data_IF_940124919840
#
_entry.id   IF_940124919840
#
_cell.length_a   1.000
_cell.length_b   1.000
_cell.length_c   1.000
_cell.angle_alpha   90.00
_cell.angle_beta   90.00
_cell.angle_gamma   90.00
#
_symmetry.space_group_name_H-M   'P 1'
#
loop_
_entity.id
_entity.type
_entity.pdbx_description
1 polymer ?
#
# COMPACT_ATOMS: atom_id res chain seq x y z
N UNK A 1 -12.23 9.79 5.96
CA UNK A 1 -12.19 10.54 5.03
C UNK A 1 -10.91 10.07 3.87
N UNK A 2 -9.93 9.95 4.30
CA UNK A 2 -8.62 9.11 3.23
C UNK A 2 -9.05 7.78 2.75
N UNK A 3 -10.12 7.00 3.12
CA UNK A 3 -10.84 5.73 1.97
C UNK A 3 -12.21 5.79 1.17
N UNK A 4 -12.46 7.40 1.79
CA UNK A 4 -13.55 8.01 0.98
C UNK A 4 -13.10 7.97 -0.75
N UNK A 5 -11.73 8.78 -0.74
CA UNK A 5 -10.74 9.16 -1.64
C UNK A 5 -10.58 7.88 -2.89
N UNK A 6 -9.86 6.77 -2.32
CA UNK A 6 -9.20 5.34 -2.63
C UNK A 6 -10.56 5.08 -3.16
N UNK A 7 -11.34 4.82 -2.57
CA UNK A 7 -12.93 4.18 -2.62
C UNK A 7 -13.51 4.83 -3.72
N UNK A 8 -13.57 6.02 -4.07
CA UNK A 8 -14.17 6.92 -5.52
C UNK A 8 -13.41 6.69 -6.60
N UNK A 9 -12.26 6.66 -5.83
CA UNK A 9 -10.77 6.23 -7.69
C UNK A 9 -11.17 5.09 -8.11
N UNK A 10 -11.51 3.45 -7.41
CA UNK A 10 -12.06 2.76 -7.50
C UNK A 10 -13.38 2.92 -8.43
N UNK A 11 -14.24 3.55 -7.82
CA UNK A 11 -15.32 3.39 -8.61
C UNK A 11 -15.71 4.38 -10.31
N UNK A 12 -14.76 5.23 -10.48
CA UNK A 12 -14.89 6.09 -11.43
C UNK A 12 -13.88 5.86 -12.68
N UNK A 13 -12.52 4.63 -12.08
CA UNK A 13 -12.20 4.25 -13.75
C UNK A 13 -12.64 3.32 -14.67
N UNK A 14 -13.54 3.15 -14.80
CA UNK A 14 -14.58 2.35 -15.60
C UNK A 14 -13.92 1.05 -15.98
N UNK A 15 -12.80 0.32 -16.08
CA UNK A 15 -11.70 -0.71 -16.22
C UNK A 15 -12.51 -1.92 -14.51
N UNK A 16 -13.41 -2.40 -15.61
CA UNK A 16 -13.92 -3.24 -14.91
C UNK A 16 -13.00 -4.87 -13.84
N UNK A 17 -11.81 -4.29 -13.50
CA UNK A 17 -11.01 -4.86 -12.83
C UNK A 17 -11.20 -4.95 -11.40
N UNK A 18 -11.87 -5.19 -10.59
CA UNK A 18 -11.92 -5.16 -9.07
C UNK A 18 -11.04 -4.77 -8.03
N UNK A 19 -10.54 -3.58 -7.70
CA UNK A 19 -10.17 -3.43 -6.44
C UNK A 19 -11.44 -2.89 -5.78
N UNK A 20 -12.28 -3.63 -5.14
CA UNK A 20 -13.43 -3.16 -4.47
C UNK A 20 -12.86 -2.48 -2.89
N UNK A 21 -13.17 -1.08 -2.64
CA UNK A 21 -13.34 -1.01 -1.35
C UNK A 21 -14.59 -1.09 -0.80
N UNK A 22 -15.29 -1.20 0.23
CA UNK A 22 -16.73 -1.94 0.91
C UNK A 22 -17.89 -0.91 0.00
N UNK A 23 -18.66 -1.74 -0.44
CA UNK A 23 -19.97 -1.67 -0.69
C UNK A 23 -20.81 -2.73 -0.22
N UNK A 24 -21.87 -1.86 0.86
CA UNK A 24 -22.76 -2.03 1.45
C UNK A 24 -23.85 -3.02 0.65
N UNK A 25 -23.87 -3.97 0.87
CA UNK A 25 -24.99 -4.88 0.21
C UNK A 25 -24.78 -5.31 -1.36
N UNK A 26 -24.81 -6.82 -1.35
CA UNK A 26 -25.23 -7.30 -3.22
C UNK A 26 -23.93 -8.43 -3.50
N UNK A 27 -22.71 -8.04 -3.08
CA UNK A 27 -21.62 -9.31 -3.85
C UNK A 27 -20.70 -9.58 -2.54
N UNK A 28 -21.03 -10.63 -1.94
CA UNK A 28 -20.64 -11.63 -0.55
C UNK A 28 -19.43 -12.22 -1.32
N UNK A 29 -19.33 -12.56 -2.61
CA UNK A 29 -18.46 -13.56 -3.69
C UNK A 29 -16.87 -12.83 -4.15
N UNK A 30 -17.08 -11.55 -4.04
CA UNK A 30 -15.95 -10.69 -4.29
C UNK A 30 -14.87 -10.78 -3.44
N UNK A 31 -12.96 -11.58 -3.50
CA UNK A 31 -12.19 -11.16 -3.02
C UNK A 31 -11.85 -9.97 -3.04
N UNK A 32 -10.83 -9.24 -2.04
CA UNK A 32 -10.03 -7.92 -2.15
C UNK A 32 -8.42 -8.80 -1.94
N UNK A 33 -7.73 -8.35 -2.92
CA UNK A 33 -6.39 -8.46 -2.25
C UNK A 33 -5.32 -7.01 -1.79
N UNK A 34 -4.96 -7.52 -0.69
CA UNK A 34 -4.05 -6.67 -0.14
C UNK A 34 -2.68 -7.24 -0.22
N UNK A 35 -1.78 -6.24 -1.02
CA UNK A 35 -0.35 -6.33 -1.17
C UNK A 35 0.60 -5.67 0.92
N UNK A 36 0.55 -6.52 1.34
CA UNK A 36 1.44 -5.57 2.63
C UNK A 36 3.12 -6.25 2.71
N UNK A 37 3.47 -5.25 3.44
CA UNK A 37 5.00 -5.51 3.74
C UNK A 37 5.31 -6.45 4.97
N UNK A 38 6.99 -6.85 5.08
CA UNK A 38 6.73 -7.79 6.13
C UNK A 38 7.01 -7.81 7.18
N UNK A 39 6.20 -6.35 7.95
CA UNK A 39 6.21 -6.29 9.38
C UNK A 39 5.36 -7.56 9.95
N UNK A 40 6.21 -7.93 10.64
CA UNK A 40 5.55 -9.39 11.58
C UNK A 40 4.58 -8.61 12.51
N UNK A 41 4.11 -7.96 12.61
CA UNK A 41 2.56 -7.32 13.33
C UNK A 41 1.31 -7.16 12.32
N UNK A 42 1.54 -7.40 11.01
CA UNK A 42 0.78 -7.13 10.13
C UNK A 42 0.42 -8.89 9.64
N UNK A 43 0.98 -9.64 10.28
CA UNK A 43 1.12 -11.23 10.18
C UNK A 43 0.71 -12.26 10.98
N UNK A 44 0.27 -11.12 12.30
CA UNK A 44 -0.50 -12.13 13.51
C UNK A 44 -1.60 -12.61 13.10
N UNK A 45 -2.06 -13.90 13.93
CA UNK A 45 -3.23 -14.68 13.64
C UNK A 45 -4.49 -14.28 13.81
N UNK A 46 -4.65 -12.62 14.26
CA UNK A 46 -5.73 -11.83 14.68
C UNK A 46 -5.91 -11.41 13.53
N UNK A 47 -5.09 -10.23 13.09
CA UNK A 47 -4.64 -10.00 11.86
C UNK A 47 -5.33 -11.10 10.45
N UNK A 48 -4.66 -12.09 10.46
CA UNK A 48 -5.15 -12.81 9.05
C UNK A 48 -6.48 -13.51 9.05
N UNK A 49 -7.24 -13.77 10.52
CA UNK A 49 -8.34 -14.12 10.63
C UNK A 49 -9.41 -13.22 10.30
N UNK A 50 -9.20 -12.18 11.21
CA UNK A 50 -10.24 -10.71 10.94
C UNK A 50 -10.00 -10.34 8.82
N UNK A 51 -8.50 -10.55 8.14
CA UNK A 51 -8.44 -10.33 7.11
C UNK A 51 -9.41 -10.96 6.39
N UNK A 52 -9.43 -12.50 6.60
CA UNK A 52 -10.35 -13.41 6.08
C UNK A 52 -11.95 -13.00 6.39
N UNK A 53 -12.41 -12.39 7.71
CA UNK A 53 -13.43 -12.51 7.85
C UNK A 53 -13.94 -11.48 6.97
N UNK A 54 -13.43 -10.48 6.39
CA UNK A 54 -14.12 -9.24 5.46
C UNK A 54 -13.60 -9.39 3.75
N UNK A 55 -13.33 -10.96 3.60
CA UNK A 55 -13.04 -11.41 2.22
C UNK A 55 -11.53 -11.26 2.26
N UNK A 56 -10.95 -10.22 2.90
CA UNK A 56 -9.33 -10.14 2.01
C UNK A 56 -8.81 -10.83 2.50
N UNK A 57 -7.65 -11.51 1.06
CA UNK A 57 -6.84 -12.17 0.77
C UNK A 57 -5.47 -11.03 1.24
N UNK A 58 -4.41 -11.89 2.46
CA UNK A 58 -3.52 -10.59 2.31
C UNK A 58 -2.04 -11.18 1.35
N UNK A 59 -1.26 -10.75 0.90
CA UNK A 59 -0.42 -10.85 0.17
C UNK A 59 1.10 -10.39 0.47
N UNK A 60 2.06 -11.11 0.67
CA UNK A 60 3.48 -10.98 1.45
C UNK A 60 4.54 -9.98 0.46
N UNK A 61 4.43 -9.06 0.53
CA UNK A 61 5.88 -8.35 -0.40
C UNK A 61 7.05 -8.92 0.24
N UNK A 62 7.75 -9.47 -0.56
CA UNK A 62 9.46 -9.83 0.06
C UNK A 62 9.97 -8.78 0.50
N UNK A 63 10.57 -8.95 1.86
CA UNK A 63 11.60 -8.27 1.99
C UNK A 63 12.39 -7.33 1.19
N UNK A 64 12.58 -6.25 1.28
CA UNK A 64 13.59 -5.55 0.52
C UNK A 64 13.24 -4.91 -0.76
N UNK A 65 11.63 -5.18 -1.05
CA UNK A 65 11.21 -5.09 -2.43
C UNK A 65 9.95 -4.29 -2.45
N UNK A 66 9.53 -3.53 -1.23
CA UNK A 66 8.25 -2.35 -1.08
C UNK A 66 8.44 -1.42 -1.53
N UNK A 67 9.70 -1.27 -1.98
CA UNK A 67 9.92 0.00 -3.15
C UNK A 67 9.66 -0.06 -4.38
N UNK A 68 9.54 -1.25 -4.62
CA UNK A 68 9.55 -1.61 -6.24
C UNK A 68 8.19 -2.51 -6.11
N UNK A 69 7.41 -2.85 -5.44
CA UNK A 69 6.44 -3.83 -5.17
C UNK A 69 4.90 -3.27 -4.36
N UNK A 70 5.99 -2.50 -3.74
CA UNK A 70 4.15 -1.53 -2.94
C UNK A 70 3.71 -0.35 -3.69
N UNK A 71 2.55 -0.73 -4.06
CA UNK A 71 1.94 0.82 -5.31
C UNK A 71 1.88 2.32 -4.36
N UNK A 72 1.72 2.20 -2.99
CA UNK A 72 2.33 2.84 -1.88
C UNK A 72 3.25 3.84 -2.22
N UNK A 73 4.70 3.29 -1.77
CA UNK A 73 5.83 3.29 -1.89
C UNK A 73 6.32 3.61 -3.24
N UNK A 74 5.75 3.12 -4.55
CA UNK A 74 6.26 3.52 -5.65
C UNK A 74 5.97 4.66 -6.28
N UNK A 75 4.02 5.49 -5.71
CA UNK A 75 3.47 6.28 -6.42
C UNK A 75 2.95 7.63 -5.29
N UNK A 76 2.75 6.98 -4.11
CA UNK A 76 2.19 8.06 -3.30
C UNK A 76 2.82 8.30 -2.12
N UNK A 77 3.70 7.12 -1.71
CA UNK A 77 4.07 7.92 -0.33
C UNK A 77 5.09 9.14 -0.36
N UNK A 78 6.02 9.13 -1.32
CA UNK A 78 6.66 10.07 -1.76
C UNK A 78 6.04 11.71 -1.90
N UNK A 79 5.56 12.04 -2.93
CA UNK A 79 4.92 13.24 -3.01
C UNK A 79 3.81 13.12 -1.46
N UNK A 80 2.83 12.29 -1.24
CA UNK A 80 2.74 12.52 0.29
C UNK A 80 3.54 13.30 1.54
N UNK A 81 4.80 12.83 1.28
CA UNK A 81 5.74 12.87 2.14
C UNK A 81 6.59 14.32 2.06
N UNK A 82 6.41 14.62 0.90
CA UNK A 82 6.59 16.24 -0.05
C UNK A 82 5.39 17.25 0.60
N UNK A 83 4.46 16.98 0.87
CA UNK A 83 3.53 18.21 0.40
C UNK A 83 3.52 18.15 2.55
N UNK A 84 3.86 17.20 3.16
CA UNK A 84 3.92 17.21 4.61
C UNK A 84 4.67 18.29 5.52
N UNK A 85 5.87 17.83 4.49
CA UNK A 85 7.10 18.65 4.26
C UNK A 85 7.23 20.38 4.23
N UNK A 86 6.05 20.34 2.92
CA UNK A 86 6.03 22.10 2.81
C UNK A 86 4.98 22.11 4.07
N UNK A 87 4.47 21.73 4.04
CA UNK A 87 3.24 22.39 5.27
C UNK A 87 3.86 22.45 7.03
N UNK A 88 5.13 21.24 7.06
CA UNK A 88 6.23 21.93 8.42
C UNK A 88 6.65 23.06 7.83
N UNK A 89 7.47 23.22 6.85
CA UNK A 89 8.39 24.43 6.23
C UNK A 89 7.65 25.64 6.58
N UNK A 90 6.45 25.83 6.33
CA UNK A 90 5.52 26.97 6.05
C UNK A 90 5.09 26.89 7.40
N UNK A 91 4.87 26.02 8.80
CA UNK A 91 4.72 26.23 9.87
C UNK A 91 5.67 26.40 10.66
N UNK A 92 6.83 26.57 10.21
CA UNK A 92 8.10 27.05 11.12
C UNK A 92 8.34 28.48 10.45
N UNK A 93 8.38 28.83 9.66
CA UNK A 93 8.55 30.29 9.19
C UNK A 93 7.47 31.04 9.20
N UNK A 94 6.34 30.48 9.49
CA UNK A 94 4.99 31.25 11.17
C UNK A 94 5.23 31.65 12.15
N UNK A 95 5.67 30.80 13.04
CA UNK A 95 6.18 30.73 13.59
C UNK A 95 7.35 31.62 14.20
N UNK A 96 8.43 31.40 13.14
CA UNK A 96 10.14 32.81 12.80
C UNK A 96 9.31 34.70 12.62
N UNK A 97 8.19 34.23 11.93
CA UNK A 97 7.99 35.66 11.07
C UNK A 97 7.16 36.09 12.77
N UNK A 98 5.99 35.24 13.35
CA UNK A 98 5.49 36.26 14.81
C UNK A 98 6.45 36.38 15.55
N UNK A 99 7.74 35.49 16.04
CA UNK A 99 8.89 36.02 16.80
C UNK A 99 9.09 37.35 16.22
N UNK A 100 9.61 37.73 15.39
CA UNK A 100 9.89 38.60 15.00
C UNK A 100 9.29 39.74 15.07
N UNK A 101 8.00 40.03 15.00
CA UNK A 101 7.47 40.87 14.70
C UNK A 101 6.96 41.32 16.27
N UNK A 102 6.72 40.10 17.63
CA UNK A 102 6.73 40.57 18.44
C UNK A 102 7.55 40.88 19.74
N UNK A 103 9.04 40.55 19.68
CA UNK A 103 10.04 41.24 20.14
C UNK A 103 11.28 40.24 20.05
N UNK A 104 11.91 41.02 19.08
CA UNK A 104 13.15 40.49 18.78
C UNK A 104 14.31 40.51 19.57
N UNK A 105 14.38 40.53 21.29
CA UNK A 105 15.18 40.53 21.61
C UNK A 105 15.17 38.93 22.99
N UNK A 106 13.98 38.24 22.71
CA UNK A 106 14.03 37.30 23.23
C UNK A 106 14.04 36.21 22.56
N UNK A 107 14.62 34.80 22.69
CA UNK A 107 15.41 33.94 22.19
C UNK A 107 14.50 33.22 21.78
N UNK A 108 14.03 32.75 20.36
CA UNK A 108 13.13 31.94 19.66
C UNK A 108 13.15 30.07 20.13
N UNK A 109 11.88 30.28 20.86
CA UNK A 109 11.94 28.77 20.93
C UNK A 109 10.81 27.76 20.46
N UNK A 110 11.22 26.82 19.36
CA UNK A 110 10.33 26.11 18.67
C UNK A 110 9.18 25.69 19.34
N UNK A 111 7.85 25.84 19.08
CA UNK A 111 6.75 24.96 19.51
C UNK A 111 5.91 24.01 18.74
N UNK A 112 5.83 23.04 19.14
CA UNK A 112 5.29 21.73 18.54
C UNK A 112 4.14 22.15 18.12
N UNK A 113 3.69 22.01 16.81
CA UNK A 113 2.23 21.26 16.53
C UNK A 113 1.53 20.98 17.27
N UNK A 114 -0.37 21.56 17.42
CA UNK A 114 -0.88 20.61 18.51
C UNK A 114 -1.30 19.72 17.66
N UNK A 115 -2.12 18.79 18.30
CA UNK A 115 -2.58 16.88 17.17
C UNK A 115 -3.55 17.59 16.51
N UNK A 116 -4.43 18.69 16.36
CA UNK A 116 -5.50 19.37 15.72
C UNK A 116 -5.08 19.89 14.40
N UNK A 117 -3.26 20.28 14.24
CA UNK A 117 -3.06 21.03 13.52
C UNK A 117 -1.92 19.71 12.64
N UNK A 118 -1.88 18.58 12.97
CA UNK A 118 -1.54 17.26 13.13
C UNK A 118 -2.19 16.91 11.87
N UNK A 119 -3.18 16.48 12.59
CA UNK A 119 -4.11 15.92 12.01
C UNK A 119 -4.58 16.66 10.72
N UNK A 120 -4.80 17.74 10.44
CA UNK A 120 -5.30 18.65 9.47
C UNK A 120 -3.91 18.42 8.37
N UNK A 121 -2.75 19.25 8.90
CA UNK A 121 -1.65 18.60 7.91
C UNK A 121 -1.78 16.82 7.30
N UNK A 122 -1.85 16.23 7.71
CA UNK A 122 -2.41 14.87 7.47
C UNK A 122 -3.33 14.86 6.16
N UNK A 123 -4.31 15.19 6.64
CA UNK A 123 -5.77 15.28 5.66
C UNK A 123 -5.78 16.50 4.35
N UNK A 124 -5.09 17.28 4.75
CA UNK A 124 -4.38 18.49 3.09
C UNK A 124 -3.46 17.95 2.69
N UNK A 125 -2.19 17.04 3.02
CA UNK A 125 -1.36 16.69 2.42
C UNK A 125 -1.99 15.43 1.30
N UNK A 126 -3.38 14.47 1.89
CA UNK A 126 -3.79 13.60 1.35
C UNK A 126 -4.76 13.94 0.34
N UNK A 127 -5.23 15.09 0.81
CA UNK A 127 -6.30 15.94 -0.38
C UNK A 127 -5.41 16.09 -1.39
N UNK A 128 -4.48 16.65 -0.95
CA UNK A 128 -3.55 17.31 -2.77
C UNK A 128 -2.92 16.54 -3.62
N UNK A 129 -3.19 14.82 -3.50
CA UNK A 129 -2.29 14.11 -3.55
C UNK A 129 -3.63 13.98 -5.22
N UNK A 130 -3.13 14.04 -6.47
CA UNK A 130 -3.50 13.60 -7.61
C UNK A 130 -4.36 12.12 -7.45
N UNK A 131 -5.32 12.19 -8.00
CA UNK A 131 -6.09 10.50 -8.23
C UNK A 131 -4.93 10.24 -9.54
N UNK A 132 -4.78 10.64 -10.32
CA UNK A 132 -3.58 9.86 -11.66
C UNK A 132 -2.18 9.40 -10.44
N UNK A 133 -1.71 9.95 -9.56
CA UNK A 133 -1.11 9.81 -9.01
C UNK A 133 -0.69 8.65 -8.00
N UNK A 134 -2.23 8.17 -7.72
CA UNK A 134 -2.68 6.72 -6.71
C UNK A 134 -2.50 5.66 -8.04
N UNK A 135 -3.42 6.15 -9.43
CA UNK A 135 -3.56 5.08 -10.35
C UNK A 135 -2.38 4.60 -11.19
N UNK A 136 -0.93 5.37 -11.10
CA UNK A 136 0.19 5.01 -11.43
C UNK A 136 1.15 4.06 -10.54
N UNK A 137 0.18 3.72 -9.28
CA UNK A 137 1.31 2.98 -8.27
C UNK A 137 0.43 1.55 -8.37
N UNK A 138 -0.50 1.51 -9.13
CA UNK A 138 -1.32 0.26 -9.69
C UNK A 138 -0.55 -0.35 -11.03
N UNK A 139 -0.92 0.52 -11.73
CA UNK A 139 -0.28 0.79 -13.50
C UNK A 139 1.23 0.12 -13.76
N UNK A 140 2.42 0.85 -12.71
CA UNK A 140 3.70 0.66 -13.15
C UNK A 140 3.78 -1.45 -12.72
N UNK A 141 2.88 -1.82 -11.30
CA UNK A 141 3.58 -3.14 -11.12
C UNK A 141 2.78 -4.07 -12.13
N UNK A 142 2.64 -3.51 -13.33
CA UNK A 142 2.00 -4.65 -14.13
C UNK A 142 0.97 -5.04 -13.48
N UNK A 143 0.25 -5.19 -12.62
CA UNK A 143 -0.94 -6.56 -11.84
C UNK A 143 -1.74 -6.57 -12.98
N UNK A 144 -1.58 -8.09 -13.74
CA UNK A 144 -2.77 -8.05 -14.75
C UNK A 144 -3.86 -8.03 -14.18
N UNK A 145 -4.17 -6.75 -15.09
CA UNK A 145 -5.88 -7.02 -15.30
C UNK A 145 -6.49 -8.51 -15.35
N UNK A 146 -6.53 -9.53 -14.81
CA UNK A 146 -6.14 -10.76 -15.61
C UNK A 146 -7.33 -11.22 -15.80
N UNK A 147 -8.07 -11.23 -17.03
CA UNK A 147 -9.00 -11.06 -18.23
C UNK A 147 -9.17 -12.61 -18.00
N UNK A 148 -8.04 -13.30 -18.06
CA UNK A 148 -7.90 -15.01 -18.29
C UNK A 148 -9.33 -15.43 -17.62
N UNK A 149 -10.12 -16.25 -18.21
CA UNK A 149 -11.45 -16.71 -17.39
C UNK A 149 -10.46 -18.27 -17.11
N UNK A 150 -10.49 -18.46 -15.47
CA UNK A 150 -9.97 -19.42 -15.18
C UNK A 150 -10.92 -20.53 -15.14
N UNK A 151 -11.14 -21.35 -15.52
CA UNK A 151 -11.80 -22.87 -15.50
C UNK A 151 -11.72 -23.17 -14.16
N UNK A 152 -12.84 -24.00 -13.47
CA UNK A 152 -13.18 -23.97 -12.60
C UNK A 152 -12.48 -24.76 -11.84
N UNK A 153 -11.47 -24.43 -10.98
CA UNK A 153 -10.42 -25.21 -10.03
C UNK A 153 -10.77 -26.02 -9.43
N UNK A 154 -10.41 -27.28 -9.60
CA UNK A 154 -11.28 -28.21 -8.27
C UNK A 154 -9.92 -28.08 -6.97
N UNK A 155 -10.21 -27.33 -6.23
CA UNK A 155 -9.13 -27.32 -4.91
C UNK A 155 -8.44 -28.36 -4.45
N UNK A 156 -9.18 -29.40 -4.56
CA UNK A 156 -8.53 -31.00 -4.15
C UNK A 156 -7.89 -31.31 -5.04
N UNK A 157 -7.74 -31.15 -6.33
CA UNK A 157 -7.02 -31.51 -7.45
C UNK A 157 -6.14 -30.37 -7.63
N UNK A 158 -5.84 -29.35 -7.12
CA UNK A 158 -4.79 -28.56 -7.18
C UNK A 158 -3.63 -28.60 -6.77
N UNK A 159 -3.98 -28.92 -5.31
CA UNK A 159 -2.96 -29.06 -4.12
C UNK A 159 -1.81 -30.30 -3.75
N UNK A 160 -2.99 -31.49 -5.13
CA UNK A 160 -2.20 -32.82 -5.05
C UNK A 160 -1.49 -32.72 -6.60
N UNK A 161 -1.83 -31.56 -7.53
CA UNK A 161 -0.80 -31.54 -8.26
C UNK A 161 0.25 -30.02 -8.00
N UNK A 162 -0.17 -29.56 -7.35
CA UNK A 162 1.27 -28.58 -6.99
C UNK A 162 2.03 -29.87 -5.56
N UNK A 163 1.40 -30.65 -4.75
CA UNK A 163 2.58 -31.51 -4.14
C UNK A 163 3.30 -32.11 -4.96
N UNK A 164 2.82 -33.13 -5.93
CA UNK A 164 2.89 -33.82 -7.16
C UNK A 164 4.74 -33.31 -7.73
N UNK A 165 4.27 -31.94 -8.08
CA UNK A 165 4.84 -30.78 -8.97
C UNK A 165 6.82 -30.57 -7.92
N UNK A 166 6.34 -30.51 -6.64
CA UNK A 166 7.63 -30.30 -5.54
C UNK A 166 7.97 -31.47 -5.36
N UNK A 167 7.70 -32.39 -5.13
CA UNK A 167 7.91 -33.94 -5.37
C UNK A 167 8.98 -34.27 -6.78
N UNK A 168 8.59 -33.63 -7.78
CA UNK A 168 9.16 -33.92 -8.77
C UNK A 168 10.35 -32.92 -8.90
N UNK A 169 10.54 -31.99 -8.45
CA UNK A 169 10.96 -31.05 -8.80
C UNK A 169 12.31 -31.18 -7.70
N UNK A 170 12.32 -31.54 -6.47
CA UNK A 170 12.85 -31.79 -5.49
C UNK A 170 13.48 -33.13 -6.11
N UNK A 171 13.16 -34.35 -6.68
CA UNK A 171 14.20 -35.26 -7.48
C UNK A 171 14.97 -34.80 -8.69
N UNK A 172 14.27 -33.73 -9.40
CA UNK A 172 15.19 -33.25 -10.35
C UNK A 172 16.79 -31.66 -9.70
N UNK A 173 16.51 -32.24 -7.98
CA UNK A 173 17.46 -31.13 -7.80
C UNK A 173 18.14 -30.20 -8.32
N UNK A 174 16.78 -29.33 -8.49
CA UNK A 174 16.69 -27.82 -9.20
C UNK A 174 16.91 -26.52 -8.56
N UNK A 175 17.16 -26.67 -6.90
CA UNK A 175 16.95 -25.86 -6.17
C UNK A 175 18.35 -25.67 -5.07
N UNK A 176 19.41 -26.45 -6.13
CA UNK A 176 21.00 -26.48 -5.30
C UNK A 176 21.65 -25.58 -6.17
N UNK A 177 21.20 -24.81 -7.41
CA UNK A 177 21.95 -24.64 -8.43
C UNK A 177 22.21 -23.21 -9.08
N UNK A 178 21.24 -22.01 -7.44
CA UNK A 178 21.20 -20.59 -7.78
C UNK A 178 22.45 -20.11 -6.95
N UNK A 179 23.82 -20.36 -7.06
CA UNK A 179 24.75 -19.97 -6.33
C UNK A 179 25.94 -19.24 -6.65
N UNK A 180 26.26 -18.74 -8.34
CA UNK A 180 27.60 -18.14 -8.31
C UNK A 180 27.36 -17.13 -9.66
N UNK A 181 25.94 -17.26 -10.15
CA UNK A 181 25.99 -16.28 -11.49
C UNK A 181 26.11 -14.74 -10.99
N UNK A 182 26.09 -14.47 -10.08
CA UNK A 182 26.08 -12.68 -9.91
C UNK A 182 27.12 -12.15 -8.98
N UNK A 183 28.60 -12.18 -9.67
CA UNK A 183 29.39 -11.39 -9.41
C UNK A 183 30.40 -11.52 -11.55
N UNK A 184 30.01 -10.65 -11.65
CA UNK A 184 30.73 -9.49 -12.87
C UNK A 184 30.43 -8.16 -12.82
#
# INVERSE_FOLDING_TARGET
MAYKKVLTLIQTTGHKDQIYANGKGDNLGEKILLLWDDFSGHWTRPVQEYAASINVVLMKIPPGYTSSCQPADIAWMKPFKLELRSLWVEHLQHQLRSHQESDAQMKFKLVAPSEAKLMACLTNAWERLPTATLQSGFRKLAIPTDKRDFPPIDSVQYEVDISALVEKLEVLNLAEDVGKDFCS
#
